data_IF_247719149973
#
_entry.id   IF_247719149973
#
_cell.length_a   1.000
_cell.length_b   1.000
_cell.length_c   1.000
_cell.angle_alpha   90.00
_cell.angle_beta   90.00
_cell.angle_gamma   90.00
#
_symmetry.space_group_name_H-M   'P 1'
#
loop_
_entity.id
_entity.type
_entity.pdbx_description
1 polymer ?
#
# COMPACT_ATOMS: atom_id res chain seq x y z
N UNK A 1 -6.51 -23.59 -38.13
CA UNK A 1 -6.00 -24.42 -36.57
C UNK A 1 -4.74 -24.10 -36.59
N UNK A 2 -4.27 -23.27 -36.02
CA UNK A 2 -2.80 -22.99 -35.76
C UNK A 2 -2.05 -24.22 -35.79
N UNK A 3 -0.62 -24.35 -36.48
CA UNK A 3 -0.06 -25.88 -35.83
C UNK A 3 0.82 -25.55 -34.93
N UNK A 4 0.87 -26.54 -33.75
CA UNK A 4 0.96 -26.44 -32.55
C UNK A 4 2.10 -25.94 -32.22
N UNK A 5 3.00 -26.28 -32.93
CA UNK A 5 4.63 -25.30 -32.54
C UNK A 5 4.53 -23.71 -32.95
N UNK A 6 3.72 -23.19 -33.48
CA UNK A 6 3.17 -21.25 -33.09
C UNK A 6 2.81 -21.54 -32.32
N UNK A 7 1.71 -22.46 -31.51
CA UNK A 7 1.20 -21.81 -30.48
C UNK A 7 2.23 -22.32 -28.91
N UNK A 8 3.37 -22.68 -29.05
CA UNK A 8 4.46 -22.73 -28.30
C UNK A 8 5.31 -21.60 -28.30
N UNK A 9 5.40 -21.72 -29.51
CA UNK A 9 6.63 -20.20 -29.36
C UNK A 9 5.62 -18.61 -28.89
N UNK A 10 4.77 -18.41 -29.52
CA UNK A 10 3.59 -17.54 -29.25
C UNK A 10 3.44 -17.42 -27.37
N UNK A 11 2.95 -18.46 -26.91
CA UNK A 11 3.31 -18.94 -25.50
C UNK A 11 4.77 -18.41 -24.66
N UNK A 12 5.45 -18.77 -25.54
CA UNK A 12 7.03 -18.56 -24.86
C UNK A 12 7.56 -17.36 -24.94
N UNK A 13 7.04 -16.16 -26.08
CA UNK A 13 7.44 -15.07 -26.29
C UNK A 13 6.45 -14.05 -25.35
N UNK A 14 5.16 -14.84 -24.97
CA UNK A 14 4.17 -13.78 -24.58
C UNK A 14 5.05 -13.80 -23.09
N UNK A 15 5.38 -15.28 -22.07
CA UNK A 15 5.93 -15.42 -20.85
C UNK A 15 7.38 -14.49 -20.79
N UNK A 16 8.05 -14.80 -21.89
CA UNK A 16 9.32 -13.47 -21.82
C UNK A 16 9.31 -12.75 -21.68
N UNK A 17 8.44 -12.16 -22.36
CA UNK A 17 7.62 -10.57 -22.57
C UNK A 17 7.04 -10.36 -20.72
N UNK A 18 6.19 -11.10 -20.37
CA UNK A 18 5.47 -10.77 -19.50
C UNK A 18 6.64 -10.64 -18.22
N UNK A 19 7.74 -11.71 -17.95
CA UNK A 19 8.93 -11.81 -17.46
C UNK A 19 9.60 -10.47 -17.23
N UNK A 20 9.77 -9.81 -18.63
CA UNK A 20 10.54 -8.79 -18.77
C UNK A 20 10.30 -7.78 -18.45
N UNK A 21 8.64 -7.41 -18.43
CA UNK A 21 7.99 -6.15 -18.37
C UNK A 21 7.40 -6.61 -16.16
N UNK A 22 7.59 -7.53 -15.67
CA UNK A 22 7.49 -7.97 -14.45
C UNK A 22 8.57 -7.13 -13.60
N UNK A 23 10.11 -7.48 -14.14
CA UNK A 23 11.20 -7.64 -13.91
C UNK A 23 11.56 -5.65 -14.30
N UNK A 24 11.13 -5.31 -15.10
CA UNK A 24 10.72 -3.42 -15.69
C UNK A 24 10.43 -3.15 -14.25
N UNK A 25 8.92 -3.39 -14.29
CA UNK A 25 8.18 -2.58 -13.33
C UNK A 25 8.47 -3.09 -11.31
N UNK A 26 9.26 -3.87 -11.59
CA UNK A 26 9.73 -4.05 -10.24
C UNK A 26 11.06 -3.06 -9.82
N UNK A 27 12.13 -2.96 -11.04
CA UNK A 27 12.95 -2.11 -11.02
C UNK A 27 12.80 -0.75 -10.91
N UNK A 28 11.77 -0.35 -11.66
CA UNK A 28 11.08 1.37 -11.76
C UNK A 28 10.47 1.59 -10.34
N UNK A 29 9.70 0.47 -9.97
CA UNK A 29 9.44 0.57 -8.29
C UNK A 29 10.13 0.60 -7.21
N UNK A 30 11.41 0.19 -7.20
CA UNK A 30 12.59 -0.15 -6.40
C UNK A 30 12.88 1.31 -6.47
N UNK A 31 13.77 1.95 -8.30
CA UNK A 31 14.57 2.99 -8.01
C UNK A 31 13.66 4.25 -7.61
N UNK A 32 12.00 4.33 -8.05
CA UNK A 32 11.07 5.30 -7.42
C UNK A 32 11.39 5.52 -6.12
N UNK A 33 11.09 4.52 -5.44
CA UNK A 33 10.98 4.40 -4.11
C UNK A 33 12.53 5.09 -3.39
N UNK A 34 13.32 4.36 -3.88
CA UNK A 34 14.84 4.89 -3.31
C UNK A 34 14.87 6.12 -3.47
N UNK A 35 14.52 7.03 -4.23
CA UNK A 35 14.74 8.36 -5.07
C UNK A 35 13.67 9.37 -3.92
N UNK A 36 12.42 8.66 -3.93
CA UNK A 36 11.26 9.23 -3.06
C UNK A 36 11.74 9.44 -1.67
N UNK A 37 12.52 8.69 -0.81
CA UNK A 37 12.63 8.46 0.57
C UNK A 37 13.94 8.77 0.53
N UNK A 38 15.26 9.30 -0.24
CA UNK A 38 16.52 9.46 -0.20
C UNK A 38 16.62 11.27 0.68
N UNK A 39 15.91 11.51 0.55
CA UNK A 39 15.96 13.55 1.22
C UNK A 39 14.94 13.42 2.49
N UNK A 40 14.84 12.60 3.17
CA UNK A 40 14.04 12.48 4.27
C UNK A 40 14.55 13.09 5.85
N UNK A 41 15.50 12.88 5.84
CA UNK A 41 15.69 13.24 6.87
C UNK A 41 16.41 14.88 7.86
N UNK A 42 15.34 15.89 6.68
CA UNK A 42 15.23 17.39 7.18
C UNK A 42 14.52 17.82 6.79
N UNK A 43 13.65 17.50 6.57
CA UNK A 43 12.30 18.10 6.11
C UNK A 43 11.73 18.59 7.81
N UNK A 44 12.00 20.08 8.11
CA UNK A 44 11.03 20.50 9.40
C UNK A 44 9.55 20.41 9.01
N UNK A 45 8.16 19.98 9.74
CA UNK A 45 6.79 20.26 9.63
C UNK A 45 6.79 18.32 9.43
N UNK A 46 5.49 18.51 9.33
CA UNK A 46 4.34 17.25 8.75
C UNK A 46 4.86 16.78 6.86
N UNK A 47 5.43 15.62 6.70
CA UNK A 47 5.39 15.90 5.14
C UNK A 47 4.62 14.30 4.30
N UNK A 48 3.59 14.32 4.18
CA UNK A 48 2.62 12.84 3.85
C UNK A 48 2.92 12.45 2.68
N UNK A 49 2.96 11.54 2.36
CA UNK A 49 2.67 10.49 1.17
C UNK A 49 1.86 9.76 1.33
N UNK A 50 0.90 9.58 0.61
CA UNK A 50 -0.67 8.72 0.96
C UNK A 50 -0.42 7.51 -0.69
N UNK A 51 0.92 7.06 -0.82
CA UNK A 51 1.21 5.56 -1.47
C UNK A 51 0.58 5.54 -3.05
N UNK A 52 0.09 7.25 -3.47
CA UNK A 52 -0.22 7.38 -4.47
C UNK A 52 0.37 8.51 -5.54
N UNK A 53 1.01 8.34 -6.26
CA UNK A 53 1.60 9.90 -7.14
C UNK A 53 0.45 10.86 -7.33
N UNK A 54 -0.59 10.75 -7.61
CA UNK A 54 -1.66 11.54 -7.87
C UNK A 54 -2.99 11.68 -6.23
N UNK A 55 -3.32 12.09 -5.89
CA UNK A 55 -4.56 11.90 -4.95
C UNK A 55 -6.04 12.79 -5.79
N UNK A 56 -7.25 12.43 -5.81
CA UNK A 56 -7.96 13.42 -6.83
C UNK A 56 -8.16 14.54 -5.75
N UNK A 57 -8.79 15.59 -6.44
CA UNK A 57 -9.68 16.54 -6.13
C UNK A 57 -10.44 16.61 -5.17
N UNK A 58 -11.16 17.65 -4.11
CA UNK A 58 -12.25 17.48 -3.76
C UNK A 58 -13.29 17.46 -4.91
N UNK A 59 -13.32 18.12 -6.34
CA UNK A 59 -14.43 18.29 -6.99
C UNK A 59 -14.39 17.09 -8.39
N UNK A 60 -13.11 16.11 -8.03
CA UNK A 60 -13.63 14.84 -8.96
C UNK A 60 -13.74 13.56 -7.83
N UNK A 61 -14.59 13.14 -8.74
CA UNK A 61 -15.03 11.47 -8.36
C UNK A 61 -13.94 10.74 -8.27
N UNK A 62 -14.45 10.23 -6.28
CA UNK A 62 -13.44 9.60 -5.49
C UNK A 62 -14.31 8.63 -5.40
N UNK A 63 -13.74 7.06 -4.92
CA UNK A 63 -14.90 6.43 -4.24
C UNK A 63 -13.93 5.29 -3.23
N UNK A 64 -14.57 4.50 -2.69
CA UNK A 64 -13.44 3.70 -1.18
C UNK A 64 -12.58 4.25 -0.34
N UNK A 65 -11.62 3.96 -0.20
CA UNK A 65 -10.53 4.39 0.70
C UNK A 65 -9.80 5.53 0.24
N UNK A 66 -9.89 5.58 -1.02
CA UNK A 66 -9.12 7.49 -1.50
C UNK A 66 -9.96 8.72 -1.13
N UNK A 67 -10.80 8.47 -0.89
CA UNK A 67 -12.06 9.73 -0.24
C UNK A 67 -11.12 10.25 1.30
N UNK A 68 -10.84 9.39 1.95
CA UNK A 68 -10.35 9.45 3.38
C UNK A 68 -8.58 9.91 2.65
N UNK A 69 -8.26 10.02 2.02
CA UNK A 69 -6.80 10.47 1.45
C UNK A 69 -7.16 12.04 0.35
N UNK A 70 -8.46 12.47 0.04
CA UNK A 70 -8.69 13.00 -0.75
C UNK A 70 -9.02 14.34 0.47
N UNK A 71 -9.76 14.01 1.49
CA UNK A 71 -10.18 14.77 2.59
C UNK A 71 -8.93 15.49 3.22
N UNK A 72 -7.75 14.32 3.63
CA UNK A 72 -6.95 14.84 4.34
C UNK A 72 -5.64 15.76 3.48
N UNK A 73 -5.80 15.73 1.91
CA UNK A 73 -4.53 16.26 0.85
C UNK A 73 -5.05 17.83 1.21
N UNK A 74 -6.45 18.43 1.75
CA UNK A 74 -6.51 19.46 1.75
C UNK A 74 -5.67 20.05 2.74
N UNK A 75 -5.46 20.10 3.85
CA UNK A 75 -4.39 19.97 5.14
C UNK A 75 -3.31 19.33 5.14
N UNK A 76 -2.84 18.03 4.32
CA UNK A 76 -1.70 17.89 4.54
C UNK A 76 -1.26 17.48 3.09
N UNK A 77 -1.23 18.39 2.33
CA UNK A 77 -0.97 18.20 0.82
C UNK A 77 -0.01 16.89 0.35
N UNK A 78 -0.55 15.81 -0.80
CA UNK A 78 0.50 14.68 -0.98
C UNK A 78 2.24 14.98 -1.68
N UNK A 79 3.02 14.82 -1.02
CA UNK A 79 4.32 14.73 -0.88
C UNK A 79 4.82 13.77 -1.76
N UNK A 80 5.27 14.00 -2.64
CA UNK A 80 5.86 13.13 -4.05
C UNK A 80 7.44 12.67 -3.76
N UNK A 81 8.26 13.74 -3.03
CA UNK A 81 9.24 14.00 -3.19
C UNK A 81 9.36 14.07 -1.62
N UNK A 82 10.60 12.96 -1.06
CA UNK A 82 10.70 13.58 0.39
C UNK A 82 9.93 13.33 1.34
N UNK A 83 9.25 12.96 1.69
CA UNK A 83 8.27 12.42 2.69
C UNK A 83 8.47 12.31 3.72
N UNK A 84 8.28 12.52 4.97
CA UNK A 84 8.59 11.81 6.44
C UNK A 84 7.45 11.23 6.93
N UNK A 85 6.08 11.08 6.43
CA UNK A 85 5.25 10.29 7.14
C UNK A 85 4.61 9.22 5.58
N UNK A 86 4.72 8.11 5.45
CA UNK A 86 4.22 7.51 5.06
C UNK A 86 2.31 7.32 5.24
N UNK A 87 1.02 7.23 4.77
CA UNK A 87 0.16 7.06 4.96
C UNK A 87 -0.78 6.30 4.33
N UNK A 88 -1.20 5.14 4.99
CA UNK A 88 -1.50 3.74 3.84
C UNK A 88 -2.98 4.05 4.48
N UNK A 89 -4.18 4.06 3.58
CA UNK A 89 -5.64 2.98 3.78
C UNK A 89 -5.72 2.04 2.88
N UNK A 90 -5.99 0.81 3.98
CA UNK A 90 -5.64 -0.59 3.75
C UNK A 90 -7.20 -0.93 2.93
N UNK A 91 -8.06 -0.19 2.95
CA UNK A 91 -9.40 -0.19 1.37
C UNK A 91 -8.77 0.45 0.34
N UNK A 92 -7.86 1.23 0.25
CA UNK A 92 -7.32 1.59 -0.92
C UNK A 92 -5.92 1.86 -1.22
N UNK A 93 -5.21 0.37 -0.89
CA UNK A 93 -3.66 -0.24 -0.87
C UNK A 93 -3.25 -0.13 -2.41
N UNK A 94 -2.19 0.94 -1.99
CA UNK A 94 -1.17 1.02 -3.45
C UNK A 94 -0.50 -0.52 -3.93
N UNK A 95 -0.75 -0.96 -5.05
CA UNK A 95 -0.37 -2.35 -5.71
C UNK A 95 1.06 -2.69 -4.89
N UNK A 96 2.18 -1.71 -4.64
CA UNK A 96 3.31 -2.36 -4.52
C UNK A 96 3.79 -2.00 -2.91
N UNK A 97 2.79 -1.65 -2.15
CA UNK A 97 2.65 -1.14 -0.49
C UNK A 97 4.02 -1.60 0.45
N UNK A 98 4.23 -3.14 0.68
CA UNK A 98 5.17 -3.27 1.20
C UNK A 98 6.97 -2.91 0.64
N UNK A 99 6.96 -2.60 -0.72
CA UNK A 99 8.33 -2.13 -0.99
C UNK A 99 8.27 -0.69 -0.27
N UNK A 100 7.27 0.03 -0.82
CA UNK A 100 7.08 1.46 -0.40
C UNK A 100 7.66 1.40 1.34
N UNK A 101 6.73 0.83 2.06
CA UNK A 101 7.24 0.38 3.79
C UNK A 101 8.50 -0.06 3.94
N UNK A 102 8.95 -0.74 3.46
CA UNK A 102 10.47 -1.09 3.18
C UNK A 102 11.46 0.20 3.30
N UNK A 103 10.84 0.57 1.87
CA UNK A 103 11.91 1.78 2.05
C UNK A 103 11.75 2.95 2.79
N UNK A 104 10.67 3.47 2.70
CA UNK A 104 10.05 4.15 4.36
C UNK A 104 10.62 4.07 5.73
N UNK A 105 10.35 3.26 6.06
CA UNK A 105 11.21 2.72 6.98
C UNK A 105 12.51 2.38 7.04
N UNK A 106 13.13 2.07 6.00
CA UNK A 106 15.28 2.58 5.62
C UNK A 106 15.40 3.77 5.74
N UNK A 107 14.57 5.11 5.65
CA UNK A 107 14.85 6.74 5.52
C UNK A 107 14.50 6.78 6.91
N UNK A 108 14.05 5.97 8.42
CA UNK A 108 13.09 6.49 9.05
C UNK A 108 11.72 7.74 9.16
N UNK A 109 11.40 6.81 8.15
CA UNK A 109 10.20 7.83 8.23
C UNK A 109 8.68 6.65 8.84
N UNK A 110 7.89 7.98 9.10
CA UNK A 110 6.72 6.81 10.29
C UNK A 110 5.90 6.02 9.05
N UNK A 111 5.16 5.51 9.67
CA UNK A 111 4.39 4.76 9.00
C UNK A 111 2.95 4.93 9.77
N UNK A 112 1.88 5.31 9.15
CA UNK A 112 0.49 5.06 9.57
C UNK A 112 -0.26 4.89 8.74
N UNK A 113 -0.78 3.81 9.56
CA UNK A 113 -2.16 2.34 9.03
C UNK A 113 -3.47 3.02 9.08
N UNK A 114 -4.33 3.38 8.24
CA UNK A 114 -5.27 3.37 8.44
C UNK A 114 -6.19 2.03 8.56
N UNK A 115 -6.58 1.40 8.83
CA UNK A 115 -6.78 -0.25 8.60
C UNK A 115 -8.50 -0.09 8.65
N UNK A 116 -9.27 -0.67 7.45
CA UNK A 116 -10.69 -0.18 7.30
C UNK A 116 -11.33 -1.33 7.47
N UNK A 117 -10.58 -2.74 7.48
CA UNK A 117 -10.97 -4.28 7.13
C UNK A 117 -10.23 -5.43 6.90
N UNK A 118 -10.60 -6.64 7.22
CA UNK A 118 -9.49 -7.85 6.87
C UNK A 118 -10.47 -8.46 5.62
N UNK A 119 -9.22 -9.31 4.62
CA UNK A 119 -10.07 -10.32 4.11
C UNK A 119 -10.69 -11.61 5.21
N UNK A 120 -12.48 -11.64 5.59
CA UNK A 120 -12.62 -12.34 6.24
C UNK A 120 -13.09 -14.17 5.16
N UNK A 121 -13.05 -14.48 6.04
CA UNK A 121 -13.44 -16.43 5.59
C UNK A 121 -14.93 -16.06 4.60
N UNK A 122 -16.21 -15.58 4.95
CA UNK A 122 -17.20 -15.84 5.02
C UNK A 122 -17.09 -15.17 3.18
N UNK A 123 -15.99 -14.27 2.88
CA UNK A 123 -16.64 -13.84 1.48
C UNK A 123 -15.39 -13.89 0.82
N UNK A 124 -13.90 -14.43 1.26
CA UNK A 124 -12.79 -15.19 0.83
C UNK A 124 -12.01 -16.30 0.67
N UNK A 125 -13.03 -17.04 1.31
CA UNK A 125 -12.96 -18.75 1.67
C UNK A 125 -11.86 -18.94 1.98
N UNK A 126 -11.00 -19.94 1.14
CA UNK A 126 -9.32 -20.14 1.78
C UNK A 126 -8.36 -19.22 0.74
N UNK A 127 -8.63 -18.18 0.42
CA UNK A 127 -7.92 -17.00 -0.28
C UNK A 127 -7.78 -15.86 0.59
N UNK A 128 -8.12 -15.53 2.04
CA UNK A 128 -7.80 -14.65 2.89
C UNK A 128 -6.47 -14.40 3.06
N UNK A 129 -5.22 -15.77 3.35
CA UNK A 129 -4.12 -15.50 3.55
C UNK A 129 -3.18 -14.70 2.42
N UNK A 130 -3.78 -15.32 1.22
CA UNK A 130 -3.49 -14.48 -0.27
C UNK A 130 -3.49 -12.84 0.12
N UNK A 131 -4.67 -12.34 0.49
CA UNK A 131 -5.46 -11.34 1.10
C UNK A 131 -4.31 -10.27 2.07
N UNK A 132 -4.66 -11.41 3.11
CA UNK A 132 -4.32 -10.79 4.66
C UNK A 132 -3.03 -10.74 4.73
N UNK A 133 -1.72 -11.33 4.02
CA UNK A 133 -0.32 -11.64 4.18
C UNK A 133 0.34 -10.28 4.12
N UNK A 134 0.03 -9.70 2.42
CA UNK A 134 0.42 -8.48 3.03
C UNK A 134 0.32 -7.07 3.77
N UNK A 135 -1.06 -7.46 4.30
CA UNK A 135 -1.53 -6.22 5.26
C UNK A 135 -1.11 -6.80 6.45
N UNK A 136 -0.97 -8.09 6.65
CA UNK A 136 -0.07 -8.41 8.30
C UNK A 136 1.74 -7.92 7.99
N UNK A 137 2.05 -7.90 6.97
CA UNK A 137 3.12 -7.21 6.69
C UNK A 137 3.56 -5.82 7.03
N UNK A 138 2.62 -5.05 6.67
CA UNK A 138 2.23 -3.54 6.80
C UNK A 138 1.92 -2.77 8.06
N UNK A 139 0.98 -4.08 8.69
CA UNK A 139 0.47 -3.44 9.90
C UNK A 139 1.72 -4.09 11.05
N UNK A 140 2.63 -5.16 10.56
CA UNK A 140 3.32 -5.02 11.78
C UNK A 140 4.77 -4.15 11.82
N UNK A 141 4.98 -3.42 10.78
CA UNK A 141 5.89 -2.25 10.63
C UNK A 141 4.91 -0.94 10.64
N UNK A 142 3.87 -0.89 10.88
CA UNK A 142 3.22 0.91 10.87
C UNK A 142 4.05 1.13 12.34
N UNK A 143 3.67 2.53 12.91
CA UNK A 143 4.50 2.75 13.94
C UNK A 143 3.33 3.62 14.42
N UNK A 144 1.52 3.82 13.56
CA UNK A 144 0.14 3.95 14.27
C UNK A 144 -0.73 3.30 13.62
N UNK A 145 -1.76 2.93 14.25
CA UNK A 145 -2.69 1.89 13.43
C UNK A 145 -3.52 2.93 14.04
N UNK A 146 -4.74 3.12 12.69
CA UNK A 146 -6.16 4.05 13.15
C UNK A 146 -7.03 2.72 12.51
N UNK A 147 -7.62 2.23 13.51
CA UNK A 147 -9.10 1.50 13.10
C UNK A 147 -10.54 2.26 12.91
N UNK A 148 -10.82 1.93 11.98
CA UNK A 148 -12.47 2.70 11.41
C UNK A 148 -13.83 2.12 12.49
N UNK A 149 -13.31 1.04 13.34
CA UNK A 149 -14.06 0.32 14.25
C UNK A 149 -13.51 -0.86 15.19
N UNK A 150 -13.98 -0.83 16.54
CA UNK A 150 -13.63 -1.82 17.65
C UNK A 150 -13.90 -3.73 16.58
N UNK A 151 -14.82 -3.50 16.01
CA UNK A 151 -15.02 -4.35 15.10
C UNK A 151 -14.00 -4.79 14.51
N UNK A 152 -13.33 -3.37 13.13
CA UNK A 152 -12.17 -3.88 12.29
C UNK A 152 -11.04 -4.19 13.42
N UNK A 153 -10.57 -3.71 14.58
CA UNK A 153 -9.52 -4.03 15.79
C UNK A 153 -9.22 -5.42 16.06
N UNK A 154 -10.74 -5.69 16.52
CA UNK A 154 -10.63 -6.97 16.55
C UNK A 154 -10.45 -8.34 15.57
N UNK A 155 -11.04 -7.80 14.19
CA UNK A 155 -10.85 -8.42 13.32
C UNK A 155 -9.35 -8.60 12.61
N UNK A 156 -8.81 -7.36 13.03
CA UNK A 156 -7.45 -7.13 12.80
C UNK A 156 -6.15 -8.23 13.48
N UNK A 157 -6.90 -8.16 14.97
CA UNK A 157 -6.09 -9.25 16.14
C UNK A 157 -6.36 -10.99 15.40
N UNK A 158 -7.59 -11.07 15.20
CA UNK A 158 -7.87 -12.36 14.62
C UNK A 158 -7.14 -13.03 13.33
N UNK A 159 -7.24 -11.89 12.59
CA UNK A 159 -6.82 -12.26 11.26
C UNK A 159 -5.50 -11.64 10.95
N UNK A 160 -5.02 -10.79 10.75
CA UNK A 160 -3.82 -10.05 10.69
C UNK A 160 -2.90 -10.26 11.86
N UNK A 161 -3.05 -10.68 13.04
CA UNK A 161 -2.29 -11.19 14.24
C UNK A 161 -1.83 -9.90 15.22
N UNK A 162 -1.02 -9.77 15.66
CA UNK A 162 -0.55 -8.89 16.57
C UNK A 162 0.26 -7.79 16.37
N UNK A 163 0.02 -6.28 16.84
CA UNK A 163 1.02 -5.29 16.29
C UNK A 163 1.42 -4.67 17.33
N UNK A 164 2.91 -4.17 17.34
CA UNK A 164 3.15 -3.00 18.48
C UNK A 164 3.24 -1.53 18.81
N UNK A 165 2.35 -1.16 17.28
CA UNK A 165 2.16 0.28 16.93
C UNK A 165 0.95 0.51 18.08
N UNK A 166 1.30 1.78 18.74
CA UNK A 166 0.24 2.66 19.14
C UNK A 166 -1.25 2.36 18.05
N UNK A 167 -2.39 2.32 18.72
CA UNK A 167 -3.26 2.13 17.68
C UNK A 167 -4.79 2.80 18.89
N UNK A 168 -5.53 3.71 17.88
CA UNK A 168 -7.03 4.13 18.32
C UNK A 168 -8.22 3.66 17.26
N UNK A 169 -8.99 3.49 18.19
CA UNK A 169 -10.17 2.87 17.13
C UNK A 169 -11.40 4.81 16.84
N UNK A 170 -11.46 5.01 15.54
CA UNK A 170 -12.01 6.46 15.13
C UNK A 170 -13.79 6.47 15.10
N UNK A 171 -14.22 7.23 16.07
CA UNK A 171 -15.99 7.09 15.93
C UNK A 171 -16.24 8.12 15.06
#
# INVERSE_FOLDING_TARGET
MLPEHWILEELLINTIKSILYTAFLFCKTHFTEIRRWKLNNQKKGISVFYGHNRIPKRNEHASGGIIKCQDLNDTYPNSIKAPNLLYLVSSAMPSYAPIMVRYAKKAGAKLVLNQNGVAHPAYHNNRCEIMNGPYRNILFHADYVIFQSEFCMEASKRYLGSWKAKSEVLY
#
